data_IF_285097591081
#
_entry.id   IF_285097591081
#
_cell.length_a   1.000
_cell.length_b   1.000
_cell.length_c   1.000
_cell.angle_alpha   90.00
_cell.angle_beta   90.00
_cell.angle_gamma   90.00
#
_symmetry.space_group_name_H-M   'P 1'
#
loop_
_entity.id
_entity.type
_entity.pdbx_description
1 polymer ?
#
# COMPACT_ATOMS: atom_id res chain seq x y z
N UNK A 1 12.62 -3.78 2.06
CA UNK A 1 12.61 -3.41 0.93
C UNK A 1 13.12 -1.45 1.60
N UNK A 2 13.39 -0.73 0.92
CA UNK A 2 13.99 0.18 1.60
C UNK A 2 13.36 1.72 1.45
N UNK A 3 13.01 2.80 1.77
CA UNK A 3 12.23 3.80 1.87
C UNK A 3 13.08 5.12 0.92
N UNK A 4 14.86 4.32 0.47
CA UNK A 4 15.13 4.98 -0.77
C UNK A 4 14.95 4.33 -1.85
N UNK A 5 14.46 3.51 -1.87
CA UNK A 5 13.66 3.07 -3.70
C UNK A 5 12.77 3.83 -3.83
N UNK A 6 11.78 4.13 -2.81
CA UNK A 6 10.26 4.63 -2.81
C UNK A 6 10.18 6.03 -3.19
N UNK A 7 11.49 6.69 -2.37
CA UNK A 7 12.15 7.98 -2.65
C UNK A 7 12.19 8.27 -4.34
N UNK A 8 13.72 7.22 -5.16
CA UNK A 8 13.93 7.11 -6.12
C UNK A 8 12.88 7.06 -7.43
N UNK A 9 11.89 6.03 -7.14
CA UNK A 9 11.07 6.10 -7.42
C UNK A 9 10.17 7.53 -8.47
N UNK A 10 9.93 7.86 -7.32
CA UNK A 10 9.52 9.19 -6.95
C UNK A 10 10.46 10.26 -8.04
N UNK A 11 11.44 10.07 -7.70
CA UNK A 11 12.62 10.92 -8.27
C UNK A 11 12.84 11.07 -10.04
N UNK A 12 11.88 9.75 -10.17
CA UNK A 12 12.41 9.47 -11.77
C UNK A 12 11.16 10.15 -12.49
N UNK A 13 10.07 11.16 -11.56
CA UNK A 13 9.70 11.97 -12.48
C UNK A 13 9.42 13.16 -12.23
N UNK A 14 10.55 13.40 -11.77
CA UNK A 14 11.64 14.68 -12.04
C UNK A 14 11.76 15.13 -10.70
N UNK A 15 12.39 16.82 -10.30
CA UNK A 15 13.00 16.92 -9.15
C UNK A 15 11.85 17.53 -8.78
N UNK A 16 11.76 17.51 -7.11
CA UNK A 16 11.23 17.55 -5.68
C UNK A 16 11.69 18.87 -4.92
N UNK A 17 11.35 19.19 -4.18
CA UNK A 17 11.45 19.92 -2.76
C UNK A 17 11.01 18.89 -1.80
N UNK A 18 11.69 18.70 -0.53
CA UNK A 18 11.87 17.68 0.60
C UNK A 18 9.94 17.69 0.83
N UNK A 19 9.24 18.78 0.75
CA UNK A 19 8.07 19.11 1.09
C UNK A 19 7.13 18.28 0.27
N UNK A 20 7.34 19.05 -1.42
CA UNK A 20 6.68 18.45 -2.11
C UNK A 20 6.75 16.76 -2.34
N UNK A 21 8.47 15.82 -2.18
CA UNK A 21 8.38 14.73 -1.73
C UNK A 21 7.80 13.64 -1.02
N UNK A 22 7.11 14.74 0.68
CA UNK A 22 6.79 13.98 1.36
C UNK A 22 5.23 14.35 0.82
N UNK A 23 4.67 15.14 0.58
CA UNK A 23 3.30 15.30 -0.29
C UNK A 23 2.65 14.31 -1.21
N UNK A 24 3.87 13.94 -2.28
CA UNK A 24 3.40 13.19 -3.56
C UNK A 24 3.76 12.02 -3.29
N UNK A 25 4.72 11.64 -1.96
CA UNK A 25 4.84 10.49 -1.80
C UNK A 25 3.32 9.47 -0.56
N UNK A 26 2.71 10.80 -0.19
CA UNK A 26 1.31 9.91 0.49
C UNK A 26 0.62 9.64 -0.97
N UNK A 27 0.85 10.69 -1.60
CA UNK A 27 -0.44 10.41 -2.74
C UNK A 27 0.01 9.58 -3.79
N UNK A 28 1.11 8.98 -3.85
CA UNK A 28 1.17 7.90 -4.54
C UNK A 28 1.88 6.73 -4.64
N UNK A 29 3.39 6.64 -3.94
CA UNK A 29 3.81 5.72 -3.33
C UNK A 29 3.57 4.87 -2.16
N UNK A 30 2.68 5.92 -1.05
CA UNK A 30 2.24 5.86 0.07
C UNK A 30 1.31 4.64 -0.06
N UNK A 31 0.35 4.17 -1.20
CA UNK A 31 0.03 3.33 -1.08
C UNK A 31 0.37 1.80 -1.14
N UNK A 32 1.73 1.56 -2.04
CA UNK A 32 2.36 0.43 -1.86
C UNK A 32 3.31 0.23 -0.31
N UNK A 33 3.67 1.71 0.01
CA UNK A 33 4.48 2.02 1.47
C UNK A 33 4.32 3.32 2.30
N UNK A 34 4.06 2.60 3.36
CA UNK A 34 3.76 3.39 4.08
C UNK A 34 4.67 4.09 4.90
N UNK A 35 5.32 5.42 4.84
CA UNK A 35 6.35 6.33 5.63
C UNK A 35 5.61 7.35 6.42
N UNK A 36 6.31 7.52 7.51
CA UNK A 36 5.92 8.90 8.19
C UNK A 36 6.71 10.13 7.80
N UNK A 37 6.30 11.01 7.54
CA UNK A 37 7.30 12.51 6.90
C UNK A 37 8.57 12.56 7.45
N UNK A 38 8.87 12.14 9.05
CA UNK A 38 9.86 11.69 9.78
C UNK A 38 10.64 11.03 9.51
N UNK A 39 10.16 10.28 8.90
CA UNK A 39 11.93 9.41 7.96
C UNK A 39 12.05 10.01 6.55
N UNK A 40 11.27 10.79 5.77
CA UNK A 40 11.61 10.96 4.29
C UNK A 40 12.66 11.73 4.51
N UNK A 41 13.08 13.17 5.25
CA UNK A 41 13.81 14.34 5.47
C UNK A 41 15.05 13.22 5.76
N UNK A 42 15.28 12.80 6.43
CA UNK A 42 16.32 11.87 7.38
C UNK A 42 17.11 11.10 5.78
N UNK A 43 16.16 10.29 4.88
CA UNK A 43 16.40 9.67 4.11
C UNK A 43 17.25 10.24 3.03
N UNK A 44 16.16 11.43 2.45
CA UNK A 44 16.56 12.99 1.13
C UNK A 44 18.06 12.88 1.56
N UNK A 45 18.40 13.36 3.13
CA UNK A 45 20.07 13.80 3.59
C UNK A 45 21.07 12.78 3.07
N UNK A 46 20.61 11.50 3.71
CA UNK A 46 21.62 10.47 3.48
C UNK A 46 21.63 9.95 2.22
N UNK A 47 20.49 9.76 1.30
CA UNK A 47 20.69 9.44 -0.08
C UNK A 47 21.20 10.84 -1.16
N UNK A 48 21.50 11.87 -0.68
CA UNK A 48 22.30 12.95 -0.64
C UNK A 48 23.88 13.12 -0.55
N UNK A 49 24.02 12.68 0.78
CA UNK A 49 25.58 12.23 1.27
C UNK A 49 25.62 10.81 0.46
N UNK A 50 25.34 9.99 0.20
CA UNK A 50 25.46 9.01 -0.66
C UNK A 50 25.89 9.10 -2.21
N UNK A 51 25.59 10.39 -2.64
CA UNK A 51 25.59 10.90 -3.89
C UNK A 51 24.56 10.20 -5.39
N UNK A 52 23.51 9.92 -4.45
CA UNK A 52 22.67 8.99 -5.47
C UNK A 52 21.12 10.12 -5.73
N UNK A 53 21.33 11.36 -4.99
CA UNK A 53 20.90 12.20 -5.30
C UNK A 53 21.45 13.91 -4.89
N UNK A 54 21.36 15.04 -5.93
CA UNK A 54 21.60 16.29 -5.44
C UNK A 54 20.64 17.09 -5.12
N UNK A 55 21.02 17.58 -4.00
CA UNK A 55 19.90 19.11 -3.77
C UNK A 55 20.39 20.34 -4.49
N UNK A 56 19.70 21.03 -4.94
CA UNK A 56 20.01 22.97 -5.56
C UNK A 56 18.82 23.60 -5.00
N UNK A 57 19.74 24.35 -4.44
CA UNK A 57 18.73 25.87 -3.84
C UNK A 57 18.19 26.10 -4.99
N UNK A 58 16.82 26.47 -4.52
CA UNK A 58 16.07 27.29 -5.67
C UNK A 58 15.34 28.65 -4.90
N UNK A 59 15.03 29.65 -5.80
CA UNK A 59 14.65 30.62 -5.39
C UNK A 59 12.75 30.57 -5.01
N UNK A 60 12.56 30.57 -3.60
CA UNK A 60 11.03 30.73 -2.91
C UNK A 60 10.78 31.97 -2.46
N UNK A 61 10.05 32.04 -3.42
CA UNK A 61 9.49 33.75 -2.92
C UNK A 61 10.74 34.83 -2.54
N UNK A 62 10.50 35.74 -2.16
CA UNK A 62 11.38 37.06 -2.14
C UNK A 62 12.25 36.92 -1.06
N UNK A 63 12.51 36.23 0.04
CA UNK A 63 13.27 36.03 1.05
C UNK A 63 13.50 34.75 1.05
N UNK A 64 13.38 33.88 0.61
CA UNK A 64 13.76 32.17 1.02
C UNK A 64 14.08 31.69 -0.07
N UNK A 65 14.27 30.39 0.18
CA UNK A 65 15.50 29.59 -0.36
C UNK A 65 14.56 28.08 -0.20
N UNK A 66 14.30 27.15 -0.79
CA UNK A 66 14.10 25.41 -0.93
C UNK A 66 15.37 24.68 -1.56
N UNK A 67 15.39 23.70 -0.77
CA UNK A 67 16.12 22.53 -1.02
C UNK A 67 15.46 22.04 -2.33
N UNK A 68 15.53 21.84 -3.61
CA UNK A 68 15.20 20.83 -4.46
C UNK A 68 16.12 19.72 -5.40
N UNK A 69 15.26 18.55 -4.83
CA UNK A 69 16.28 17.42 -5.04
C UNK A 69 16.20 16.72 -6.57
N UNK A 70 16.83 16.29 -7.30
CA UNK A 70 17.03 15.36 -8.22
C UNK A 70 17.88 14.33 -8.30
N UNK A 71 17.35 13.49 -8.81
CA UNK A 71 17.97 11.72 -9.23
C UNK A 71 19.60 12.14 -9.71
N UNK A 72 20.67 11.85 -9.23
CA UNK A 72 22.18 11.44 -10.09
C UNK A 72 21.99 10.41 -11.28
N UNK A 73 23.00 10.34 -11.67
CA UNK A 73 23.36 9.53 -12.79
C UNK A 73 23.63 7.79 -12.00
N UNK A 74 24.15 7.95 -10.66
CA UNK A 74 24.67 7.03 -9.84
C UNK A 74 22.74 6.63 -9.21
N UNK A 75 22.13 7.65 -8.84
CA UNK A 75 20.74 7.25 -8.50
C UNK A 75 20.38 6.46 -9.19
N UNK A 76 20.08 6.75 -10.69
CA UNK A 76 19.30 6.05 -11.73
C UNK A 76 20.32 4.85 -11.70
N UNK A 77 21.51 4.17 -11.59
CA UNK A 77 22.24 2.75 -11.81
C UNK A 77 21.36 2.40 -10.55
N UNK A 78 21.62 2.78 -9.22
CA UNK A 78 21.53 2.21 -8.17
C UNK A 78 19.66 1.32 -8.20
N UNK A 79 19.25 2.30 -8.77
CA UNK A 79 17.55 2.13 -8.69
C UNK A 79 17.15 1.31 -9.86
N UNK A 80 17.78 1.18 -11.44
CA UNK A 80 18.33 0.00 -11.80
C UNK A 80 18.51 -1.27 -11.59
N UNK A 81 19.53 -1.36 -10.90
CA UNK A 81 19.98 -2.54 -10.03
C UNK A 81 19.39 -3.37 -9.33
N UNK A 82 18.51 -2.45 -8.14
CA UNK A 82 17.64 -2.48 -7.67
C UNK A 82 15.87 -3.05 -8.17
N UNK A 83 15.43 -2.33 -9.54
CA UNK A 83 14.66 -3.18 -9.93
C UNK A 83 15.09 -4.47 -10.83
N UNK A 84 15.91 -4.89 -11.04
CA UNK A 84 16.26 -5.95 -11.56
C UNK A 84 17.09 -7.41 -10.89
N UNK A 85 16.64 -6.77 -9.37
CA UNK A 85 16.71 -7.86 -8.43
C UNK A 85 15.83 -8.27 -7.77
N UNK A 86 15.69 -9.80 -7.91
CA UNK A 86 14.19 -10.62 -6.89
C UNK A 86 14.44 -9.96 -5.93
N UNK A 87 13.13 -9.77 -5.03
CA UNK A 87 12.90 -9.17 -3.96
C UNK A 87 13.00 -10.54 -2.96
N UNK A 88 13.51 -10.96 -1.48
CA UNK A 88 13.13 -11.93 -0.88
C UNK A 88 11.99 -11.52 -0.32
N UNK A 89 10.98 -12.80 0.13
CA UNK A 89 10.02 -12.87 1.44
C UNK A 89 10.22 -12.80 2.41
N UNK A 90 9.96 -11.89 3.14
CA UNK A 90 10.12 -11.59 4.46
C UNK A 90 8.40 -12.67 5.11
N UNK A 91 8.49 -13.20 6.31
CA UNK A 91 7.49 -13.91 7.21
C UNK A 91 6.84 -12.04 7.24
N UNK A 92 5.25 -12.31 6.57
CA UNK A 92 4.23 -11.34 7.64
C UNK A 92 4.03 -12.17 8.81
N UNK A 93 3.91 -11.24 9.85
CA UNK A 93 3.71 -10.81 10.93
C UNK A 93 2.02 -10.62 10.79
N UNK A 94 1.50 -11.62 10.78
CA UNK A 94 -0.26 -11.17 10.47
C UNK A 94 -0.95 -11.59 12.11
N UNK A 95 -1.45 -10.53 12.56
CA UNK A 95 -2.16 -10.52 13.82
C UNK A 95 -3.44 -11.16 14.08
N UNK A 96 -4.12 -10.42 12.52
CA UNK A 96 -5.56 -9.96 12.23
C UNK A 96 -5.97 -12.00 11.93
N UNK A 97 -4.93 -12.75 11.10
CA UNK A 97 -5.15 -14.31 10.80
C UNK A 97 -4.53 -14.65 12.10
N UNK A 98 -3.63 -14.18 13.07
CA UNK A 98 -3.73 -15.02 14.38
C UNK A 98 -4.59 -14.90 15.41
N UNK A 99 -5.51 -13.61 15.25
CA UNK A 99 -6.55 -13.27 15.76
C UNK A 99 -7.72 -14.32 15.46
N UNK A 100 -8.30 -14.95 14.54
CA UNK A 100 -8.82 -15.54 13.59
C UNK A 100 -8.32 -17.08 14.08
N UNK A 101 -7.44 -17.26 14.28
CA UNK A 101 -7.17 -18.88 14.70
C UNK A 101 -7.09 -19.35 16.12
N UNK A 102 -7.96 -18.38 16.51
CA UNK A 102 -8.42 -18.59 18.32
C UNK A 102 -9.17 -17.73 18.60
N UNK A 103 -10.48 -17.37 17.37
CA UNK A 103 -11.45 -16.93 17.83
C UNK A 103 -12.44 -18.39 18.41
N UNK A 104 -12.28 -19.31 19.28
CA UNK A 104 -13.00 -19.92 20.20
C UNK A 104 -12.78 -19.14 21.96
N UNK A 105 -12.00 -18.39 21.85
CA UNK A 105 -11.55 -17.63 23.19
C UNK A 105 -12.26 -16.70 23.25
N UNK A 106 -13.59 -16.46 22.44
CA UNK A 106 -14.33 -14.97 22.39
C UNK A 106 -15.69 -15.75 22.30
N UNK A 107 -16.70 -14.56 22.27
CA UNK A 107 -17.55 -14.86 22.36
C UNK A 107 -17.95 -14.77 20.65
N UNK A 108 -19.10 -15.38 20.05
CA UNK A 108 -19.48 -14.94 18.68
C UNK A 108 -19.67 -14.46 17.73
N UNK A 109 -20.39 -13.08 18.74
CA UNK A 109 -20.74 -12.23 18.64
C UNK A 109 -19.49 -11.00 18.39
N UNK A 110 -18.69 -11.36 19.24
CA UNK A 110 -17.39 -10.32 19.25
C UNK A 110 -16.26 -10.91 18.03
N UNK A 111 -16.26 -11.92 17.45
CA UNK A 111 -15.73 -12.74 16.87
C UNK A 111 -16.28 -12.21 15.56
N UNK A 112 -17.62 -12.55 14.97
CA UNK A 112 -18.33 -11.53 14.10
C UNK A 112 -18.00 -9.79 13.81
N UNK A 113 -17.69 -9.41 14.96
CA UNK A 113 -17.58 -7.97 14.92
C UNK A 113 -15.91 -7.65 14.38
N UNK A 114 -15.50 -8.66 14.36
CA UNK A 114 -13.49 -8.60 14.79
C UNK A 114 -13.88 -8.47 12.87
N UNK A 115 -14.39 -9.64 12.88
CA UNK A 115 -14.44 -9.58 11.09
C UNK A 115 -15.03 -8.92 10.27
N UNK A 116 -15.99 -8.15 10.71
CA UNK A 116 -16.60 -7.46 9.73
C UNK A 116 -16.16 -5.68 9.98
N UNK A 117 -14.96 -5.90 11.23
CA UNK A 117 -14.30 -4.81 11.06
C UNK A 117 -13.44 -4.42 9.90
N UNK A 118 -13.12 -6.21 9.88
CA UNK A 118 -11.59 -6.12 8.74
C UNK A 118 -12.33 -6.59 7.33
N UNK A 119 -13.59 -6.61 6.95
CA UNK A 119 -14.47 -6.91 5.75
C UNK A 119 -14.21 -5.03 5.77
N UNK A 120 -14.64 -3.82 6.64
CA UNK A 120 -14.79 -2.69 6.13
C UNK A 120 -13.56 -2.38 5.72
N UNK A 121 -12.37 -2.19 6.80
CA UNK A 121 -11.21 -1.96 6.40
C UNK A 121 -10.98 -2.33 4.59
N UNK A 122 -10.75 -3.55 4.49
CA UNK A 122 -10.58 -3.52 3.13
C UNK A 122 -11.60 -3.44 1.80
N UNK A 123 -12.64 -3.18 2.08
CA UNK A 123 -13.81 -2.56 1.13
C UNK A 123 -13.47 -1.46 1.30
N UNK A 124 -12.94 -0.51 2.17
CA UNK A 124 -12.34 1.11 1.65
C UNK A 124 -11.39 0.91 1.31
N UNK A 125 -10.01 0.35 1.27
CA UNK A 125 -8.82 -0.21 0.64
C UNK A 125 -8.64 -0.19 -0.65
N UNK A 126 -9.88 -1.25 -0.96
CA UNK A 126 -10.53 -1.72 -2.42
C UNK A 126 -10.90 -0.78 -3.27
N UNK A 127 -11.68 -0.15 -2.60
CA UNK A 127 -12.21 1.20 -3.44
C UNK A 127 -11.79 2.60 -3.83
N UNK A 128 -10.24 2.94 -3.12
CA UNK A 128 -9.64 3.92 -3.09
C UNK A 128 -8.61 3.36 -3.99
N UNK A 129 -8.48 2.00 -4.38
CA UNK A 129 -7.02 1.39 -4.92
C UNK A 129 -7.78 1.26 -6.28
N UNK A 130 -9.20 0.76 -6.44
CA UNK A 130 -10.16 0.40 -7.66
C UNK A 130 -10.31 2.14 -8.14
N UNK A 131 -10.06 3.23 -7.65
CA UNK A 131 -10.46 4.12 -7.77
C UNK A 131 -9.28 5.18 -8.65
N UNK A 132 -7.96 5.08 -7.81
CA UNK A 132 -6.81 4.97 -8.36
C UNK A 132 -6.46 4.86 -9.37
N UNK A 133 -6.33 3.39 -9.65
CA UNK A 133 -6.09 2.69 -10.71
C UNK A 133 -7.09 3.12 -12.12
N UNK A 134 -8.09 3.03 -12.25
CA UNK A 134 -8.88 3.92 -12.94
C UNK A 134 -8.33 5.29 -13.47
N UNK A 135 -7.89 6.30 -12.69
CA UNK A 135 -7.53 7.64 -13.14
C UNK A 135 -6.07 7.38 -13.24
N UNK A 136 -5.59 6.35 -13.60
CA UNK A 136 -4.06 5.87 -14.11
C UNK A 136 -4.44 5.41 -15.04
N UNK A 137 -5.43 4.58 -15.58
CA UNK A 137 -6.01 4.30 -17.18
C UNK A 137 -6.46 4.97 -17.56
N UNK A 138 -7.42 6.22 -17.22
CA UNK A 138 -7.97 7.50 -18.21
C UNK A 138 -7.06 8.53 -17.93
N UNK A 139 -5.82 8.53 -17.42
CA UNK A 139 -4.58 9.37 -17.57
C UNK A 139 -5.55 10.46 -16.63
N UNK A 140 -6.24 10.25 -15.57
CA UNK A 140 -6.67 11.60 -15.15
C UNK A 140 -5.90 11.69 -13.71
N UNK A 141 -5.40 10.90 -13.13
CA UNK A 141 -4.28 10.96 -11.91
C UNK A 141 -3.34 11.75 -11.87
N UNK A 142 -3.09 12.58 -10.79
CA UNK A 142 -1.93 13.76 -11.58
C UNK A 142 -0.69 12.91 -10.74
N UNK A 143 -0.60 11.77 -10.56
CA UNK A 143 0.60 11.95 -10.13
C UNK A 143 1.04 10.98 -11.00
N UNK A 144 0.50 9.90 -12.14
CA UNK A 144 0.79 9.87 -13.87
C UNK A 144 0.82 10.54 -14.77
N UNK A 145 0.25 11.79 -14.63
CA UNK A 145 0.09 12.58 -15.51
C UNK A 145 1.79 13.49 -15.64
N UNK A 146 1.71 14.01 -14.23
CA UNK A 146 3.34 14.11 -13.81
C UNK A 146 4.77 13.18 -14.23
N UNK A 147 4.22 12.09 -13.98
CA UNK A 147 5.30 10.83 -14.60
C UNK A 147 5.21 10.61 -16.26
N UNK A 148 4.14 10.99 -16.61
CA UNK A 148 3.88 10.91 -18.66
C UNK A 148 4.85 11.79 -18.73
N UNK A 149 4.88 13.43 -18.30
CA UNK A 149 5.32 14.13 -18.75
C UNK A 149 6.68 14.49 -18.53
N UNK A 150 7.08 13.58 -17.79
CA UNK A 150 8.55 13.43 -17.81
C UNK A 150 9.46 12.43 -18.41
N UNK A 151 8.04 11.67 -19.70
CA UNK A 151 8.93 10.57 -20.07
C UNK A 151 8.27 10.67 -21.34
N UNK A 152 9.00 10.53 -22.79
CA UNK A 152 9.15 10.04 -24.00
C UNK A 152 7.65 9.44 -24.38
N UNK A 153 6.39 10.42 -25.53
CA UNK A 153 5.14 9.05 -25.48
C UNK A 153 5.22 7.77 -25.75
N UNK A 154 6.18 7.47 -26.31
CA UNK A 154 6.37 5.89 -26.71
C UNK A 154 6.48 5.05 -25.42
N UNK A 155 6.83 5.33 -24.44
CA UNK A 155 6.90 4.91 -22.91
C UNK A 155 5.29 5.02 -22.14
N UNK A 156 4.88 5.87 -22.80
CA UNK A 156 3.71 6.09 -22.34
C UNK A 156 2.52 4.92 -21.63
N UNK A 157 2.48 3.91 -22.50
CA UNK A 157 1.28 3.16 -22.53
C UNK A 157 1.89 1.55 -21.81
N UNK A 158 3.51 1.45 -21.47
CA UNK A 158 4.13 0.64 -21.06
C UNK A 158 4.44 1.62 -19.51
N UNK A 159 4.41 2.29 -18.87
CA UNK A 159 4.32 3.06 -18.15
C UNK A 159 2.82 2.96 -16.94
N UNK A 160 2.08 3.10 -17.90
CA UNK A 160 0.61 2.60 -17.48
C UNK A 160 0.11 1.41 -17.34
N UNK A 161 0.68 0.37 -17.99
CA UNK A 161 0.21 -0.83 -18.41
C UNK A 161 0.87 -1.18 -16.63
N UNK A 162 2.11 -0.75 -16.36
CA UNK A 162 2.54 -1.54 -15.42
C UNK A 162 2.43 -0.85 -13.89
N UNK A 163 1.98 0.58 -13.88
CA UNK A 163 1.09 1.36 -12.87
C UNK A 163 -0.49 0.60 -12.48
N UNK A 164 -0.71 0.23 -13.58
CA UNK A 164 -1.77 -0.33 -13.54
C UNK A 164 -2.12 -1.92 -12.70
N UNK A 165 -1.12 -2.94 -13.25
CA UNK A 165 -1.24 -4.19 -13.05
C UNK A 165 -0.54 -4.24 -11.60
N UNK A 166 -0.20 -3.00 -10.95
CA UNK A 166 0.77 -2.97 -9.50
C UNK A 166 -0.85 -2.67 -8.66
N UNK A 167 -1.50 -1.81 -9.12
CA UNK A 167 -2.64 -1.52 -8.37
C UNK A 167 -3.61 -2.90 -8.51
N UNK A 168 -3.78 -3.54 -9.66
CA UNK A 168 -4.60 -4.98 -9.74
C UNK A 168 -4.06 -5.78 -8.56
N UNK A 169 -3.19 -6.25 -8.60
CA UNK A 169 -2.79 -6.98 -7.74
C UNK A 169 -2.84 -6.80 -5.96
N UNK A 170 -2.79 -5.27 -5.66
CA UNK A 170 -3.06 -4.95 -4.28
C UNK A 170 -4.75 -5.35 -4.14
N UNK A 171 -5.46 -5.28 -5.04
CA UNK A 171 -6.86 -4.67 -5.11
C UNK A 171 -7.20 -6.56 -5.17
N UNK A 172 -6.49 -7.51 -5.94
CA UNK A 172 -6.91 -8.55 -5.55
C UNK A 172 -6.19 -9.37 -4.26
N UNK A 173 -5.53 -9.12 -3.51
CA UNK A 173 -5.45 -9.37 -2.37
C UNK A 173 -6.44 -8.83 -1.35
N UNK A 174 -6.71 -7.27 -1.41
CA UNK A 174 -7.69 -6.82 -0.92
C UNK A 174 -9.06 -7.59 -0.88
N UNK A 175 -9.91 -7.86 -2.03
CA UNK A 175 -10.82 -9.06 -2.43
C UNK A 175 -10.42 -10.30 -1.74
N UNK A 176 -9.47 -10.83 -1.86
CA UNK A 176 -8.36 -12.17 -0.94
C UNK A 176 -8.98 -11.94 0.56
N UNK A 177 -9.00 -10.62 1.19
CA UNK A 177 -9.03 -10.41 2.90
C UNK A 177 -10.45 -10.48 3.19
N UNK A 178 -10.97 -9.97 2.16
CA UNK A 178 -13.14 -9.62 2.28
C UNK A 178 -13.59 -10.88 2.31
N UNK A 179 -13.23 -11.71 1.49
CA UNK A 179 -13.64 -13.53 1.22
C UNK A 179 -13.45 -14.01 1.96
N UNK A 180 -12.06 -14.33 2.45
CA UNK A 180 -11.38 -14.49 3.57
C UNK A 180 -12.58 -14.49 5.07
N UNK A 181 -12.56 -13.23 5.31
CA UNK A 181 -12.97 -12.87 6.56
C UNK A 181 -14.82 -12.70 5.94
N UNK A 182 -15.33 -13.27 5.29
CA UNK A 182 -16.74 -13.31 4.70
C UNK A 182 -17.15 -14.84 4.86
N UNK A 183 -16.15 -15.78 4.56
CA UNK A 183 -16.17 -16.80 4.98
C UNK A 183 -15.92 -17.75 6.59
N UNK A 184 -15.19 -16.58 7.50
CA UNK A 184 -14.68 -16.57 8.78
C UNK A 184 -16.13 -16.51 9.12
N UNK A 185 -17.19 -15.62 8.93
CA UNK A 185 -18.60 -14.88 9.56
C UNK A 185 -19.24 -16.37 9.39
N UNK A 186 -19.48 -16.94 7.84
CA UNK A 186 -20.10 -17.94 8.08
C UNK A 186 -19.74 -19.49 8.92
N UNK A 187 -18.52 -19.64 9.15
CA UNK A 187 -18.56 -20.67 9.72
C UNK A 187 -18.79 -20.28 11.32
N UNK A 188 -18.42 -19.39 11.80
CA UNK A 188 -19.14 -19.16 13.38
C UNK A 188 -20.84 -19.19 13.00
N UNK A 189 -21.32 -19.37 12.31
CA UNK A 189 -22.79 -19.05 12.16
C UNK A 189 -23.09 -20.89 11.92
N UNK A 190 -22.47 -20.68 11.35
CA UNK A 190 -22.75 -22.69 10.75
C UNK A 190 -21.77 -24.04 12.58
N UNK A 191 -21.14 -23.01 13.37
CA UNK A 191 -20.83 -23.67 14.31
C UNK A 191 -21.60 -23.32 15.30
N UNK A 192 -22.39 -22.61 15.62
CA UNK A 192 -23.35 -22.26 16.45
C UNK A 192 -24.77 -23.00 16.36
N UNK A 193 -24.90 -23.20 14.95
CA UNK A 193 -26.84 -23.39 14.63
C UNK A 193 -26.42 -24.86 14.78
N UNK A 194 -24.58 -25.95 15.01
CA UNK A 194 -24.68 -26.96 15.42
C UNK A 194 -24.62 -27.54 16.52
N UNK A 195 -24.38 -26.44 17.71
CA UNK A 195 -24.14 -26.47 19.03
C UNK A 195 -25.90 -26.49 19.42
N UNK A 196 -26.71 -25.16 18.88
CA UNK A 196 -28.33 -25.57 19.48
C UNK A 196 -28.81 -26.44 18.95
N UNK A 197 -28.55 -27.34 18.29
CA UNK A 197 -29.40 -28.73 18.07
C UNK A 197 -28.55 -30.14 17.99
N UNK A 198 -27.78 -29.51 19.14
CA UNK A 198 -27.20 -30.78 20.15
C UNK A 198 -27.95 -30.69 21.50
N UNK A 199 -27.89 -29.55 21.95
CA UNK A 199 -28.39 -28.83 23.75
C UNK A 199 -30.00 -29.26 23.33
N UNK A 200 -30.66 -29.46 22.38
CA UNK A 200 -31.84 -29.58 22.12
C UNK A 200 -33.04 -31.15 22.00
N UNK A 201 -31.31 -32.03 22.16
CA UNK A 201 -32.30 -33.28 22.12
C UNK A 201 -31.83 -34.17 23.51
N UNK A 202 -31.05 -33.37 24.53
CA UNK A 202 -30.75 -34.06 26.12
C UNK A 202 -32.56 -33.81 26.67
N UNK A 203 -33.34 -33.25 26.36
CA UNK A 203 -34.84 -33.12 26.91
C UNK A 203 -35.99 -34.23 27.18
N UNK A 204 -35.64 -35.19 26.83
CA UNK A 204 -36.46 -36.35 27.09
C UNK A 204 -36.07 -37.84 27.59
N UNK A 205 -36.38 -37.03 29.15
CA UNK A 205 -36.43 -38.14 29.98
C UNK A 205 -37.81 -39.23 29.62
N UNK A 206 -37.30 -40.61 29.38
CA UNK A 206 -38.99 -41.12 29.80
C UNK A 206 -38.99 -41.45 31.20
N UNK A 207 -40.87 -41.16 31.44
CA UNK A 207 -41.44 -41.36 32.62
C UNK A 207 -41.43 -42.98 32.61
#
# INVERSE_FOLDING_TARGET
MSLRYALLALLTAGPVTGYDAAKRFRGSVGHVWHAPDSQIYPELRRMQADGLIEGVQIRWGPRSTKTQYRITAAGVQDFRRWMSTPLEHTPERDAHHMQAAYLEWTDPDEGRFILRTHIAYYTEQVALLTSVRAGIVDRTDPAILRRLQARPESEHEKIIAYKAFSYSGMIARGVSEIDWATAGIDLIDRLQSSTNRDDGVCDRTPE
#
